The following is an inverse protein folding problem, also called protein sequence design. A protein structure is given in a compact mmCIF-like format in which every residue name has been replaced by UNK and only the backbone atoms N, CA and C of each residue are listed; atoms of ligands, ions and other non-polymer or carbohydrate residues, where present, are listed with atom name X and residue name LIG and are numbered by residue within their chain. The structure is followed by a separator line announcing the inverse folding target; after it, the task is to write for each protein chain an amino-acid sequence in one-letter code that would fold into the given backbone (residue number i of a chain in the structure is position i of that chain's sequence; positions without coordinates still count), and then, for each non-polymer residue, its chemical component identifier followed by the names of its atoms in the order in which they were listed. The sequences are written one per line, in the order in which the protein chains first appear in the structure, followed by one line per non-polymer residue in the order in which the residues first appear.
data_IF_123146559477
#
_entry.id   IF_123146559477
#
_cell.length_a   1.000
_cell.length_b   1.000
_cell.length_c   1.000
_cell.angle_alpha   90.00
_cell.angle_beta   90.00
_cell.angle_gamma   90.00
#
_symmetry.space_group_name_H-M   'P 1'
#
loop_
_entity.id
_entity.type
_entity.pdbx_description
1 polymer ?
#
# COMPACT_ATOMS: atom_id res chain seq x y z
N UNK A 1 -11.21 -15.96 10.15
CA UNK A 1 -10.08 -15.29 9.99
C UNK A 1 -9.17 -16.66 9.34
N UNK A 2 -8.68 -17.01 8.55
CA UNK A 2 -7.69 -17.41 7.59
C UNK A 2 -6.15 -17.14 8.03
N UNK A 3 -5.55 -17.77 9.01
CA UNK A 3 -4.13 -17.72 9.05
C UNK A 3 -2.89 -18.74 8.35
N UNK A 4 -2.63 -18.49 7.67
CA UNK A 4 -1.28 -19.01 7.07
C UNK A 4 -0.22 -19.33 8.13
N UNK A 5 -0.77 -21.12 8.06
CA UNK A 5 0.76 -21.65 9.32
C UNK A 5 1.98 -21.38 8.56
N UNK A 6 3.29 -21.63 8.99
CA UNK A 6 4.47 -21.39 8.74
C UNK A 6 4.79 -22.79 8.50
N UNK A 7 5.09 -23.42 7.40
CA UNK A 7 6.20 -24.50 7.32
C UNK A 7 6.82 -25.27 7.92
N UNK A 8 6.33 -25.94 8.78
CA UNK A 8 6.80 -26.82 9.88
C UNK A 8 5.34 -27.71 10.42
N UNK A 9 4.56 -28.51 9.71
CA UNK A 9 3.71 -29.60 10.27
C UNK A 9 3.23 -30.67 9.28
N UNK A 10 3.51 -31.78 9.69
CA UNK A 10 3.22 -32.90 8.62
C UNK A 10 2.07 -32.53 7.52
N UNK A 11 1.84 -32.33 6.33
CA UNK A 11 0.78 -31.98 5.44
C UNK A 11 0.90 -31.43 3.98
N UNK A 12 1.78 -32.61 3.06
CA UNK A 12 2.54 -32.35 1.41
C UNK A 12 2.43 -30.88 1.29
N UNK A 13 2.43 -30.11 1.89
CA UNK A 13 2.23 -28.65 0.87
C UNK A 13 3.58 -27.74 1.55
N UNK A 14 4.41 -27.18 0.03
CA UNK A 14 5.33 -26.79 0.09
C UNK A 14 4.68 -25.58 -0.41
N UNK A 15 5.96 -24.18 0.21
CA UNK A 15 5.95 -23.11 -0.07
C UNK A 15 7.10 -22.62 -1.40
N UNK A 16 6.46 -22.46 -2.89
CA UNK A 16 7.01 -22.30 -3.92
C UNK A 16 7.71 -20.71 -4.46
N UNK A 17 6.98 -20.30 -3.71
CA UNK A 17 7.43 -18.52 -3.12
C UNK A 17 7.07 -17.99 -2.18
N UNK A 18 7.93 -16.99 -1.54
CA UNK A 18 7.63 -16.60 -0.59
C UNK A 18 8.07 -14.92 -1.07
N UNK A 19 7.42 -13.55 -1.27
CA UNK A 19 7.73 -12.08 -1.51
C UNK A 19 7.48 -11.26 -0.88
N UNK A 20 8.15 -10.39 -0.19
CA UNK A 20 7.52 -9.22 0.75
C UNK A 20 7.49 -8.08 -0.53
N UNK A 21 6.42 -7.26 -0.03
CA UNK A 21 6.16 -6.08 -1.21
C UNK A 21 7.47 -4.91 -0.48
N UNK A 22 7.80 -4.10 -1.04
CA UNK A 22 9.05 -3.27 -0.73
C UNK A 22 8.86 -2.26 0.71
N UNK A 23 7.32 -2.66 1.30
CA UNK A 23 6.98 -1.65 2.46
C UNK A 23 6.95 -2.72 4.03
N UNK A 24 7.11 -3.95 4.09
CA UNK A 24 6.85 -4.74 4.54
C UNK A 24 5.86 -5.27 5.45
N UNK A 25 4.70 -4.56 4.72
CA UNK A 25 3.41 -4.81 4.84
C UNK A 25 2.44 -5.97 4.31
N UNK A 26 2.66 -6.49 3.47
CA UNK A 26 2.34 -7.63 2.55
C UNK A 26 3.32 -8.40 2.87
N UNK A 27 3.38 -9.80 1.82
CA UNK A 27 3.90 -11.15 1.46
C UNK A 27 2.88 -11.79 1.14
N UNK A 28 3.76 -11.72 -0.60
CA UNK A 28 2.87 -12.94 -1.84
C UNK A 28 3.47 -14.26 -1.02
N UNK A 29 2.73 -14.98 -1.00
CA UNK A 29 3.17 -16.64 -0.55
C UNK A 29 2.35 -17.47 -1.41
N UNK A 30 2.98 -18.32 -2.34
CA UNK A 30 2.14 -19.29 -3.12
C UNK A 30 2.69 -20.64 -3.03
N UNK A 31 1.53 -21.48 -2.43
CA UNK A 31 1.53 -23.11 -1.81
C UNK A 31 1.32 -23.76 -2.72
N UNK A 32 2.26 -24.76 -2.71
CA UNK A 32 1.64 -25.99 -3.61
C UNK A 32 2.08 -27.13 -2.65
N UNK A 33 0.79 -28.32 -3.30
CA UNK A 33 0.90 -29.35 -3.33
C UNK A 33 0.97 -30.87 -4.21
N UNK A 34 0.54 -31.86 -4.25
CA UNK A 34 0.78 -32.84 -5.51
C UNK A 34 -0.46 -32.38 -6.14
N UNK A 35 -1.71 -31.96 -5.95
CA UNK A 35 -2.93 -31.52 -6.48
C UNK A 35 -2.88 -30.32 -7.04
N UNK A 36 -2.54 -28.92 -6.27
CA UNK A 36 -3.17 -27.84 -6.83
C UNK A 36 -2.14 -26.71 -6.14
N UNK A 37 -1.78 -25.35 -6.83
CA UNK A 37 -1.59 -24.34 -6.44
C UNK A 37 -2.05 -23.16 -6.39
N UNK A 38 -1.92 -22.47 -5.42
CA UNK A 38 -2.75 -21.30 -4.63
C UNK A 38 -1.81 -19.99 -4.31
N UNK A 39 -2.03 -18.64 -4.43
CA UNK A 39 -1.59 -17.85 -3.77
C UNK A 39 -2.27 -17.10 -2.89
N UNK A 40 -1.19 -16.37 -1.65
CA UNK A 40 -2.24 -15.78 -0.72
C UNK A 40 -1.41 -14.18 -0.28
N UNK A 41 -1.85 -13.57 -0.39
CA UNK A 41 -2.07 -12.04 0.36
C UNK A 41 -1.73 -12.09 1.46
N UNK A 42 -0.53 -12.07 1.79
CA UNK A 42 -0.41 -12.36 3.91
C UNK A 42 0.16 -11.03 4.74
N UNK A 43 -0.12 -10.16 5.45
CA UNK A 43 0.43 -9.65 6.31
C UNK A 43 1.28 -10.30 7.08
N UNK A 44 2.37 -9.67 7.77
CA UNK A 44 3.06 -10.23 8.75
C UNK A 44 3.08 -10.96 9.71
N UNK A 45 2.15 -11.02 10.15
CA UNK A 45 1.10 -11.98 11.46
C UNK A 45 0.41 -13.32 10.75
N UNK A 46 0.42 -13.32 9.61
CA UNK A 46 0.05 -14.63 8.87
C UNK A 46 -1.25 -14.15 8.46
N UNK A 47 -1.85 -13.51 8.91
CA UNK A 47 -3.48 -13.08 8.40
C UNK A 47 -3.46 -13.14 6.87
N UNK A 48 -4.31 -13.50 6.39
CA UNK A 48 -4.74 -13.67 4.86
C UNK A 48 -5.49 -12.93 4.32
N UNK A 49 -5.27 -12.06 3.48
CA UNK A 49 -6.29 -10.34 2.89
C UNK A 49 -6.79 -10.98 2.11
N UNK A 50 -5.91 -11.43 0.81
CA UNK A 50 -6.18 -11.98 -0.55
C UNK A 50 -5.80 -13.30 -0.67
N UNK A 51 -6.69 -14.33 -1.81
CA UNK A 51 -6.41 -15.35 -2.07
C UNK A 51 -6.99 -15.52 -3.34
N UNK A 52 -5.70 -16.75 -4.05
CA UNK A 52 -6.31 -16.81 -5.65
C UNK A 52 -6.06 -18.30 -6.14
N UNK A 53 -6.85 -19.00 -6.48
CA UNK A 53 -6.37 -20.09 -7.41
C UNK A 53 -5.18 -19.97 -8.33
N UNK A 54 -4.92 -20.95 -8.70
CA UNK A 54 -3.46 -20.80 -9.72
C UNK A 54 -3.63 -22.15 -11.02
N UNK A 55 -3.70 -23.25 -10.08
CA UNK A 55 -3.72 -24.40 -11.28
C UNK A 55 -3.88 -25.73 -10.80
N UNK A 56 -5.01 -26.03 -11.20
CA UNK A 56 -4.91 -27.91 -10.58
C UNK A 56 -3.61 -28.78 -10.98
N UNK A 57 -3.52 -30.07 -10.54
CA UNK A 57 -1.85 -30.55 -11.59
C UNK A 57 -2.80 -31.94 -11.21
N UNK A 58 -4.10 -32.24 -11.18
CA UNK A 58 -5.09 -33.30 -11.42
C UNK A 58 -5.87 -32.97 -12.29
N UNK A 59 -6.98 -34.29 -12.94
CA UNK A 59 -8.11 -34.19 -12.76
C UNK A 59 -8.80 -32.82 -12.19
N UNK A 60 -9.49 -32.15 -12.67
CA UNK A 60 -10.76 -30.92 -11.98
C UNK A 60 -11.81 -32.26 -11.48
N UNK A 61 -12.20 -31.96 -10.20
CA UNK A 61 -13.33 -32.61 -9.88
C UNK A 61 -14.98 -31.74 -10.52
N UNK A 62 -16.04 -32.54 -10.68
CA UNK A 62 -16.69 -31.97 -10.91
C UNK A 62 -18.19 -31.11 -9.82
N UNK A 63 -17.50 -30.75 -8.65
CA UNK A 63 -18.13 -30.29 -7.89
C UNK A 63 -16.76 -29.49 -6.53
N UNK A 64 -17.01 -28.47 -5.50
CA UNK A 64 -15.92 -28.46 -4.82
C UNK A 64 -16.06 -29.42 -3.63
N UNK A 65 -14.50 -29.63 -3.51
CA UNK A 65 -14.04 -30.82 -2.66
C UNK A 65 -13.76 -29.91 -0.77
N UNK A 66 -15.01 -30.21 -0.48
CA UNK A 66 -15.20 -29.44 0.95
C UNK A 66 -14.43 -30.24 2.08
N UNK A 67 -13.97 -31.34 1.99
CA UNK A 67 -13.47 -32.21 3.14
C UNK A 67 -11.72 -31.68 2.56
N UNK A 68 -11.30 -31.46 1.55
CA UNK A 68 -10.05 -31.03 1.48
C UNK A 68 -9.89 -28.82 1.58
N UNK A 69 -10.94 -28.56 1.82
CA UNK A 69 -10.85 -26.76 2.42
C UNK A 69 -11.05 -27.40 3.54
N UNK A 70 -11.59 -28.19 4.42
CA UNK A 70 -11.52 -28.31 5.53
C UNK A 70 -10.60 -28.84 6.32
N UNK A 71 -9.50 -29.40 5.78
CA UNK A 71 -8.35 -30.39 6.22
C UNK A 71 -7.10 -28.94 6.12
N UNK A 72 -7.49 -27.45 5.03
CA UNK A 72 -6.66 -26.67 5.48
C UNK A 72 -5.76 -26.58 3.75
N UNK A 73 -5.99 -27.74 3.01
CA UNK A 73 -5.24 -27.94 1.70
C UNK A 73 -5.50 -27.14 0.79
N UNK A 74 -4.96 -26.45 -0.41
CA UNK A 74 -4.85 -25.80 -1.44
C UNK A 74 -6.11 -26.20 -2.19
N UNK A 75 -7.30 -25.67 -2.45
CA UNK A 75 -8.58 -26.03 -3.35
C UNK A 75 -8.18 -26.62 -4.79
N UNK A 76 -9.06 -27.04 -4.91
CA UNK A 76 -9.06 -27.65 -6.24
C UNK A 76 -10.42 -26.97 -7.18
N UNK A 77 -9.88 -26.38 -7.98
CA UNK A 77 -10.97 -25.58 -8.74
C UNK A 77 -11.98 -26.68 -9.48
N UNK A 78 -13.28 -26.25 -9.22
CA UNK A 78 -14.36 -27.75 -10.49
C UNK A 78 -13.99 -27.26 -11.41
N UNK A 79 -14.23 -28.77 -12.35
CA UNK A 79 -14.53 -28.39 -14.08
C UNK A 79 -14.52 -27.43 -14.80
N UNK A 80 -16.26 -26.56 -14.52
CA UNK A 80 -16.73 -25.80 -15.41
C UNK A 80 -15.62 -24.32 -15.08
N UNK A 81 -15.32 -24.52 -14.02
CA UNK A 81 -14.05 -23.26 -13.86
C UNK A 81 -13.21 -22.92 -14.09
N UNK A 82 -12.33 -23.67 -14.79
CA UNK A 82 -10.92 -24.22 -15.46
C UNK A 82 -10.90 -24.41 -16.46
N UNK A 83 -9.60 -23.77 -17.37
CA UNK A 83 -9.25 -24.14 -18.89
C UNK A 83 -8.68 -24.97 -18.82
N UNK A 84 -8.51 -26.13 -18.01
CA UNK A 84 -7.58 -27.12 -17.97
C UNK A 84 -7.63 -27.99 -16.85
N UNK A 85 -9.30 -28.79 -17.33
CA UNK A 85 -9.72 -29.64 -16.72
C UNK A 85 -9.54 -31.25 -16.32
N UNK A 86 -8.21 -31.43 -17.26
CA UNK A 86 -7.59 -32.86 -17.08
C UNK A 86 -6.10 -32.37 -16.26
N UNK A 87 -6.56 -30.82 -15.72
CA UNK A 87 -4.91 -30.24 -14.96
C UNK A 87 -4.01 -29.92 -15.91
N UNK A 88 -3.13 -29.11 -15.46
CA UNK A 88 -1.83 -29.01 -16.08
C UNK A 88 -0.39 -29.46 -15.42
N UNK A 89 0.66 -29.65 -15.85
CA UNK A 89 1.77 -29.45 -14.80
C UNK A 89 2.30 -28.36 -13.70
N UNK A 90 2.85 -28.74 -13.07
CA UNK A 90 3.02 -27.60 -11.84
C UNK A 90 3.81 -26.16 -12.90
N UNK A 91 3.69 -25.18 -11.95
CA UNK A 91 3.92 -23.81 -12.60
C UNK A 91 5.28 -23.95 -12.92
N UNK A 92 5.89 -23.00 -13.82
CA UNK A 92 7.24 -22.49 -13.90
C UNK A 92 7.84 -21.33 -12.72
N UNK A 93 8.74 -20.61 -13.69
CA UNK A 93 9.42 -19.71 -12.86
C UNK A 93 8.64 -18.60 -12.43
N UNK A 94 7.71 -18.04 -10.72
CA UNK A 94 7.37 -17.38 -10.50
C UNK A 94 8.05 -16.13 -10.55
N UNK A 95 7.54 -14.87 -10.84
CA UNK A 95 8.02 -13.17 -10.28
C UNK A 95 6.84 -12.55 -9.98
N UNK A 96 6.88 -11.87 -8.59
CA UNK A 96 5.64 -11.04 -8.54
C UNK A 96 6.16 -9.33 -9.15
N UNK A 97 5.23 -8.46 -9.30
CA UNK A 97 5.12 -7.42 -9.59
C UNK A 97 4.25 -6.58 -8.40
N UNK A 98 4.75 -6.15 -7.49
CA UNK A 98 3.93 -5.18 -6.93
C UNK A 98 3.09 -4.08 -7.39
N UNK A 99 2.00 -3.85 -7.17
CA UNK A 99 1.17 -2.58 -7.38
C UNK A 99 1.83 -1.28 -6.22
N UNK A 100 1.82 -0.04 -6.72
CA UNK A 100 2.70 1.45 -6.34
C UNK A 100 2.14 1.25 -4.62
N UNK A 101 0.87 1.30 -4.48
CA UNK A 101 0.06 0.80 -3.56
C UNK A 101 0.71 0.08 -2.08
N UNK A 102 1.61 -1.15 -2.54
CA UNK A 102 1.53 -2.68 -1.85
C UNK A 102 0.95 -3.23 -1.33
N UNK A 103 -0.36 -2.98 -1.41
CA UNK A 103 -1.45 -3.57 -1.10
C UNK A 103 -2.34 -4.43 -2.16
N UNK A 104 -1.85 -4.48 -3.41
CA UNK A 104 -1.66 -5.62 -4.65
C UNK A 104 -0.88 -6.31 -4.96
N UNK A 105 -1.14 -7.52 -6.06
CA UNK A 105 -0.04 -7.83 -6.76
C UNK A 105 -0.57 -8.51 -8.00
N UNK A 106 0.49 -8.60 -8.75
CA UNK A 106 0.25 -9.22 -10.04
C UNK A 106 1.51 -10.22 -10.18
N UNK A 107 1.02 -11.90 -10.27
CA UNK A 107 2.26 -12.82 -10.62
C UNK A 107 1.91 -13.27 -11.84
N UNK A 108 3.77 -13.41 -12.63
CA UNK A 108 3.31 -14.22 -13.64
C UNK A 108 4.32 -15.37 -13.58
N UNK A 109 4.34 -16.19 -14.28
CA UNK A 109 4.93 -17.43 -14.54
C UNK A 109 5.59 -17.20 -16.08
N UNK A 110 6.81 -17.43 -16.02
CA UNK A 110 7.83 -17.28 -17.49
C UNK A 110 7.44 -16.15 -18.22
N UNK A 111 7.18 -14.85 -17.48
CA UNK A 111 7.19 -13.22 -18.21
C UNK A 111 5.25 -13.70 -18.40
N UNK A 112 4.62 -14.06 -18.34
CA UNK A 112 3.40 -13.79 -18.18
C UNK A 112 2.40 -14.35 -17.46
N UNK A 113 1.47 -13.60 -17.63
CA UNK A 113 0.77 -12.86 -16.27
C UNK A 113 -0.12 -14.15 -16.51
N UNK A 114 -0.14 -14.62 -14.63
CA UNK A 114 -0.61 -15.78 -14.07
C UNK A 114 -1.76 -15.43 -13.59
N UNK A 115 -1.50 -14.39 -12.74
CA UNK A 115 -3.07 -13.89 -11.48
C UNK A 115 -2.52 -12.46 -11.36
N UNK A 116 -3.69 -12.15 -11.00
CA UNK A 116 -3.94 -10.58 -9.82
C UNK A 116 -4.58 -10.55 -8.65
N UNK A 117 -3.91 -10.63 -7.43
CA UNK A 117 -4.70 -9.93 -6.12
C UNK A 117 -4.18 -8.63 -5.90
N UNK A 118 -5.85 -7.94 -6.21
CA UNK A 118 -5.82 -6.70 -6.61
C UNK A 118 -5.99 -5.88 -4.27
N UNK A 119 -5.79 -5.00 -4.25
CA UNK A 119 -5.98 -4.19 -2.59
C UNK A 119 -7.34 -4.37 -2.28
N UNK A 120 -8.33 -4.71 -3.28
CA UNK A 120 -9.85 -4.61 -2.80
C UNK A 120 -10.12 -5.96 -2.57
N UNK A 121 -9.22 -7.16 -2.82
CA UNK A 121 -9.67 -8.69 -2.86
C UNK A 121 -9.88 -8.86 -1.13
N UNK A 122 -10.90 -9.53 -0.51
CA UNK A 122 -11.62 -9.52 0.38
C UNK A 122 -12.42 -11.09 0.55
N UNK A 123 -11.21 -12.12 0.86
CA UNK A 123 -11.94 -13.59 1.10
C UNK A 123 -13.50 -13.35 1.81
N UNK A 124 -13.33 -12.41 3.05
CA UNK A 124 -14.74 -12.53 3.54
C UNK A 124 -15.88 -11.92 3.11
N UNK A 125 -15.92 -11.59 1.65
CA UNK A 125 -17.06 -11.20 0.88
C UNK A 125 -17.26 -12.04 -0.45
N UNK A 126 -16.00 -12.62 -0.23
CA UNK A 126 -16.19 -13.51 -1.77
C UNK A 126 -15.81 -13.23 -3.09
N UNK A 127 -14.75 -12.56 -2.68
CA UNK A 127 -14.18 -11.59 -3.53
C UNK A 127 -12.29 -11.62 -3.73
N UNK A 128 -12.28 -13.12 -4.59
CA UNK A 128 -10.93 -13.80 -4.67
C UNK A 128 -9.95 -12.97 -5.53
N UNK A 129 -8.60 -13.26 -5.76
CA UNK A 129 -7.93 -12.66 -7.12
C UNK A 129 -8.54 -13.01 -8.30
N UNK A 130 -7.65 -12.67 -9.38
CA UNK A 130 -8.35 -13.06 -10.77
C UNK A 130 -7.28 -13.53 -11.34
N UNK A 131 -7.33 -14.86 -12.15
CA UNK A 131 -6.57 -15.97 -12.40
C UNK A 131 -7.13 -16.20 -14.06
N UNK A 132 -5.30 -16.35 -14.55
CA UNK A 132 -5.27 -16.46 -16.16
C UNK A 132 -6.19 -17.77 -16.67
N UNK A 133 -6.50 -18.93 -15.31
CA UNK A 133 -6.44 -20.41 -16.14
C UNK A 133 -8.32 -20.38 -15.37
N UNK A 134 -8.77 -19.52 -14.87
CA UNK A 134 -10.23 -19.83 -14.61
C UNK A 134 -11.10 -19.06 -15.45
N UNK A 135 -12.45 -19.83 -14.90
CA UNK A 135 -13.38 -19.54 -16.20
C UNK A 135 -14.50 -19.05 -15.63
N UNK A 136 -15.34 -17.98 -15.43
CA UNK A 136 -15.99 -17.56 -14.90
C UNK A 136 -15.77 -16.34 -13.42
N UNK A 137 -16.68 -16.62 -12.79
CA UNK A 137 -16.64 -16.38 -11.08
C UNK A 137 -16.86 -17.65 -10.63
N UNK A 138 -15.85 -17.96 -9.76
CA UNK A 138 -15.81 -18.87 -8.76
C UNK A 138 -15.34 -18.60 -7.16
N UNK A 139 -15.66 -18.93 -6.16
CA UNK A 139 -15.05 -18.86 -4.56
C UNK A 139 -13.64 -18.48 -4.67
N UNK A 140 -13.42 -19.35 -5.45
CA UNK A 140 -11.45 -19.58 -5.52
C UNK A 140 -10.71 -18.36 -6.84
N UNK A 141 -11.03 -18.13 -7.38
CA UNK A 141 -10.58 -17.37 -8.58
C UNK A 141 -11.81 -16.67 -9.55
N UNK A 142 -11.36 -15.65 -9.38
CA UNK A 142 -12.25 -14.54 -11.24
C UNK A 142 -11.31 -15.37 -12.21
N UNK A 143 -12.40 -15.43 -13.36
CA UNK A 143 -11.04 -15.09 -14.72
C UNK A 143 -10.67 -13.97 -14.92
N UNK A 144 -9.59 -13.85 -14.67
CA UNK A 144 -8.59 -13.13 -15.21
C UNK A 144 -9.06 -12.28 -16.92
N UNK A 145 -9.32 -12.79 -17.69
CA UNK A 145 -9.74 -12.89 -18.90
C UNK A 145 -10.84 -11.21 -19.16
N UNK A 146 -12.47 -11.36 -17.91
CA UNK A 146 -12.96 -10.95 -18.11
C UNK A 146 -12.77 -9.36 -17.34
N UNK A 147 -11.57 -9.48 -16.61
CA UNK A 147 -10.91 -8.00 -15.92
C UNK A 147 -9.87 -7.49 -16.11
N UNK A 148 -9.31 -8.26 -17.13
CA UNK A 148 -7.33 -7.87 -17.90
C UNK A 148 -7.81 -5.95 -18.11
N UNK A 149 -8.75 -6.00 -19.25
CA UNK A 149 -9.03 -3.88 -19.57
C UNK A 149 -8.94 -3.42 -18.73
N UNK A 150 -9.26 -3.67 -17.48
CA UNK A 150 -9.31 -2.46 -16.27
C UNK A 150 -8.66 -2.99 -15.30
N UNK A 151 -7.75 -3.75 -15.33
CA UNK A 151 -6.34 -4.44 -14.95
C UNK A 151 -5.04 -4.10 -15.32
N UNK A 152 -5.07 -4.15 -16.99
CA UNK A 152 -4.15 -3.68 -17.67
C UNK A 152 -3.12 -2.46 -17.21
N UNK A 153 -4.30 -1.34 -16.79
CA UNK A 153 -3.37 -0.02 -16.73
C UNK A 153 -3.01 0.45 -15.36
N UNK A 154 -3.28 -0.43 -14.36
CA UNK A 154 -2.39 -0.61 -13.04
C UNK A 154 -1.50 -2.15 -13.34
N UNK A 155 -1.35 -2.64 -13.49
CA UNK A 155 -0.34 -3.40 -14.00
C UNK A 155 0.79 -2.89 -15.14
N UNK A 156 0.87 -2.08 -15.90
CA UNK A 156 1.26 -0.66 -16.57
C UNK A 156 1.81 0.04 -15.93
N UNK A 157 1.43 0.76 -15.05
CA UNK A 157 1.30 1.89 -14.07
C UNK A 157 2.26 1.40 -12.96
N UNK A 158 1.67 0.33 -12.24
CA UNK A 158 3.01 -0.43 -11.50
C UNK A 158 4.14 -1.01 -11.95
N UNK A 159 4.24 -1.54 -13.42
CA UNK A 159 5.50 -1.76 -13.88
C UNK A 159 6.83 0.12 -14.46
N UNK A 160 5.64 0.97 -14.98
CA UNK A 160 6.22 2.14 -15.08
C UNK A 160 6.80 2.84 -13.65
N UNK A 161 6.31 2.14 -12.56
CA UNK A 161 6.96 3.50 -11.18
C UNK A 161 7.94 2.23 -10.83
N UNK A 162 7.89 0.95 -10.52
CA UNK A 162 9.29 0.21 -10.42
C UNK A 162 10.42 0.64 -11.00
N UNK A 163 9.89 0.97 -12.44
CA UNK A 163 11.11 0.93 -13.47
C UNK A 163 11.85 2.34 -13.01
N UNK A 164 10.63 3.20 -12.66
CA UNK A 164 11.52 4.84 -12.23
C UNK A 164 11.86 4.60 -11.28
N UNK A 165 11.48 4.08 -10.20
CA UNK A 165 12.02 4.11 -8.88
C UNK A 165 13.23 3.76 -8.57
N UNK A 166 13.43 2.75 -9.42
CA UNK A 166 15.28 1.89 -9.27
C UNK A 166 15.77 2.76 -10.44
N UNK A 167 14.93 3.47 -11.21
CA UNK A 167 16.51 4.17 -12.04
C UNK A 167 17.34 5.17 -10.73
N UNK A 168 18.13 5.10 -11.51
CA UNK A 168 19.90 5.98 -10.96
C UNK A 168 19.11 7.60 -11.54
N UNK A 169 19.41 7.68 -10.00
CA UNK A 169 18.68 9.53 -10.09
C UNK A 169 17.51 10.26 -9.78
N UNK A 170 16.40 9.48 -10.14
CA UNK A 170 15.21 9.20 -9.77
C UNK A 170 14.70 10.04 -8.29
N UNK A 171 15.23 9.56 -7.08
CA UNK A 171 15.27 10.55 -6.14
C UNK A 171 15.70 11.71 -5.95
N UNK A 172 17.38 12.22 -6.01
CA UNK A 172 17.86 13.50 -6.60
C UNK A 172 16.84 14.53 -7.39
N UNK A 173 16.27 13.62 -8.55
CA UNK A 173 15.69 14.29 -9.60
C UNK A 173 14.06 14.80 -8.80
N UNK A 174 13.59 13.53 -8.39
CA UNK A 174 12.28 14.53 -7.63
C UNK A 174 11.99 15.34 -6.26
N UNK A 175 13.33 14.78 -5.87
CA UNK A 175 14.05 15.98 -4.69
C UNK A 175 13.89 17.68 -5.06
N UNK A 176 14.91 18.08 -6.23
CA UNK A 176 15.16 18.94 -6.71
C UNK A 176 14.02 19.58 -7.31
N UNK A 177 12.66 18.74 -7.68
CA UNK A 177 11.67 19.58 -8.21
C UNK A 177 10.65 19.98 -6.94
N UNK A 178 10.47 19.29 -5.92
CA UNK A 178 9.48 19.50 -5.01
C UNK A 178 10.56 20.35 -4.41
N UNK A 179 11.85 20.41 -3.93
CA UNK A 179 12.01 21.55 -2.79
C UNK A 179 11.96 23.21 -3.85
N UNK A 180 12.36 23.08 -5.19
CA UNK A 180 11.74 24.09 -6.27
C UNK A 180 10.37 24.54 -5.68
N UNK A 181 9.47 23.55 -5.82
CA UNK A 181 8.24 24.01 -5.85
C UNK A 181 7.80 24.77 -4.24
N UNK A 182 8.35 24.01 -3.01
CA UNK A 182 8.35 24.69 -1.42
C UNK A 182 9.16 25.82 -1.50
N UNK A 183 10.13 25.99 -2.48
CA UNK A 183 11.05 27.44 -2.25
C UNK A 183 10.36 28.69 -2.92
N UNK A 184 9.63 28.65 -4.20
CA UNK A 184 8.71 29.63 -4.30
C UNK A 184 7.50 29.98 -3.92
N UNK A 185 6.80 28.74 -3.15
CA UNK A 185 6.00 28.89 -2.41
C UNK A 185 5.90 29.50 -0.33
N UNK A 186 7.04 28.61 0.02
CA UNK A 186 7.13 28.95 1.23
C UNK A 186 8.58 29.56 1.49
N UNK A 187 9.15 29.95 0.42
CA UNK A 187 10.78 30.49 0.64
C UNK A 187 11.78 30.01 0.85
N UNK A 188 13.07 30.32 1.46
CA UNK A 188 14.54 29.36 1.55
C UNK A 188 14.20 28.40 2.66
N UNK A 189 15.03 27.19 1.65
CA UNK A 189 14.99 26.31 2.56
C UNK A 189 16.06 26.13 3.85
N UNK A 190 15.77 25.60 5.26
CA UNK A 190 16.24 25.58 6.64
C UNK A 190 16.89 24.35 6.46
N UNK A 191 16.92 23.76 7.47
CA UNK A 191 17.51 22.23 7.52
C UNK A 191 16.83 21.43 6.53
N UNK A 192 17.49 19.80 6.45
CA UNK A 192 16.24 18.52 5.63
C UNK A 192 17.38 17.82 6.56
N UNK A 193 16.20 16.42 7.08
CA UNK A 193 16.61 15.81 8.22
C UNK A 193 15.76 14.61 6.73
N UNK A 194 16.84 13.09 6.83
CA UNK A 194 16.35 12.35 6.40
C UNK A 194 15.47 11.43 7.67
N UNK A 195 14.23 11.16 7.03
CA UNK A 195 13.49 10.95 7.50
C UNK A 195 12.98 9.11 7.07
N UNK A 196 13.71 8.43 6.02
CA UNK A 196 13.90 7.33 5.99
C UNK A 196 14.38 6.04 6.62
N UNK A 197 13.82 5.30 7.00
CA UNK A 197 14.71 3.73 7.37
C UNK A 197 15.18 3.09 6.18
N UNK A 198 15.79 2.05 6.74
CA UNK A 198 15.72 0.75 5.07
C UNK A 198 14.90 0.39 4.44
N UNK A 199 13.71 0.62 4.84
CA UNK A 199 12.44 0.75 3.99
C UNK A 199 11.76 1.83 3.14
N UNK A 200 10.73 1.40 2.09
CA UNK A 200 10.23 2.38 1.55
C UNK A 200 8.72 2.99 2.27
N UNK A 201 8.27 4.14 2.17
CA UNK A 201 8.87 4.78 1.18
C UNK A 201 9.79 5.53 1.98
N UNK A 202 10.57 6.21 1.01
CA UNK A 202 12.14 7.28 0.92
C UNK A 202 11.23 8.29 1.18
N UNK A 203 11.71 8.55 2.70
CA UNK A 203 11.18 10.60 2.80
C UNK A 203 12.07 11.45 3.77
N UNK A 204 11.71 12.30 3.26
CA UNK A 204 13.09 13.78 4.02
C UNK A 204 12.01 14.71 4.59
N UNK A 205 12.19 15.14 5.76
CA UNK A 205 11.66 16.52 6.14
C UNK A 205 12.53 17.50 5.81
N UNK A 206 11.54 18.29 5.76
CA UNK A 206 12.40 19.87 5.09
C UNK A 206 12.08 21.03 5.72
N UNK A 207 12.56 21.89 6.41
CA UNK A 207 12.06 22.87 6.98
C UNK A 207 12.45 24.58 6.37
N UNK A 208 11.48 25.19 6.15
CA UNK A 208 11.08 26.53 5.89
C UNK A 208 10.83 27.40 6.85
N UNK A 209 11.75 27.88 7.50
CA UNK A 209 11.61 29.49 8.20
C UNK A 209 11.01 30.17 8.12
N UNK A 210 10.93 31.35 9.22
CA UNK A 210 9.94 32.05 9.41
C UNK A 210 10.58 33.51 7.58
N UNK A 211 9.65 33.46 6.77
CA UNK A 211 9.87 34.40 5.50
C UNK A 211 8.71 35.32 4.78
N UNK A 212 9.37 36.75 4.30
CA UNK A 212 8.19 37.59 4.34
C UNK A 212 7.38 37.69 5.31
N UNK A 213 5.68 38.18 5.37
CA UNK A 213 4.89 38.26 6.70
C UNK A 213 4.87 36.62 7.97
N UNK A 214 5.21 35.79 7.16
CA UNK A 214 4.83 34.47 7.57
C UNK A 214 5.85 34.52 8.95
N UNK A 215 5.47 34.62 10.29
CA UNK A 215 6.11 34.90 11.44
C UNK A 215 6.50 33.19 12.12
N UNK A 216 5.85 31.94 11.22
CA UNK A 216 6.17 30.69 12.14
C UNK A 216 7.12 29.82 10.85
N UNK A 217 7.79 28.90 11.35
CA UNK A 217 8.67 27.56 10.50
C UNK A 217 7.29 26.63 9.91
N UNK A 218 7.62 26.39 8.48
CA UNK A 218 6.67 25.21 8.02
C UNK A 218 7.62 24.01 8.09
N UNK A 219 7.23 23.14 8.20
CA UNK A 219 7.70 21.57 8.31
C UNK A 219 7.17 20.59 7.39
N UNK A 220 7.07 20.30 6.48
CA UNK A 220 6.92 19.24 5.35
C UNK A 220 8.02 17.78 5.34
N UNK A 221 6.99 17.09 5.16
CA UNK A 221 7.57 15.73 3.94
C UNK A 221 7.67 15.93 2.73
N UNK A 222 8.71 15.55 2.18
CA UNK A 222 9.00 15.07 0.94
C UNK A 222 9.39 13.55 0.20
N UNK A 223 8.57 13.38 -0.19
CA UNK A 223 8.72 12.03 -0.57
C UNK A 223 7.63 11.15 -0.69
N UNK A 224 6.42 10.95 0.58
CA UNK A 224 5.35 10.59 0.53
C UNK A 224 4.45 10.46 -1.37
N UNK A 225 4.59 11.80 -1.49
CA UNK A 225 3.95 11.79 -3.09
C UNK A 225 4.70 10.80 -3.82
N UNK A 226 5.87 10.44 -3.68
CA UNK A 226 6.10 9.78 -5.03
C UNK A 226 5.37 8.27 -5.11
N UNK A 227 4.92 7.61 -3.76
CA UNK A 227 3.68 6.86 -3.90
C UNK A 227 2.46 6.55 -3.38
N UNK A 228 1.66 5.83 -4.63
CA UNK A 228 0.40 6.00 -3.48
C UNK A 228 0.03 4.93 -2.42
N UNK A 229 -1.14 6.14 -1.58
CA UNK A 229 -1.42 5.61 -0.40
C UNK A 229 -2.28 4.45 -0.76
N UNK A 230 -2.17 3.08 0.12
CA UNK A 230 -2.94 2.10 0.03
C UNK A 230 -4.38 2.45 0.20
N UNK A 231 -5.22 1.51 -0.30
CA UNK A 231 -7.23 1.28 -0.03
C UNK A 231 -7.58 2.82 -0.64
N UNK A 232 -7.12 4.03 -1.10
CA UNK A 232 -7.90 5.46 -1.34
C UNK A 232 -9.10 4.53 -2.04
N UNK A 233 -8.94 3.89 -3.01
CA UNK A 233 -10.01 3.47 -4.30
C UNK A 233 -11.04 2.80 -3.75
N UNK A 234 -10.92 2.29 -2.50
CA UNK A 234 -12.21 1.28 -1.92
C UNK A 234 -13.03 2.35 -1.00
N UNK A 235 -13.01 3.63 -1.12
CA UNK A 235 -13.69 4.97 -0.75
C UNK A 235 -13.64 6.09 -1.06
N UNK A 236 -12.83 6.30 -2.52
CA UNK A 236 -12.65 7.27 -3.23
C UNK A 236 -13.04 7.17 -4.44
N UNK A 237 -13.99 7.40 -5.60
CA UNK A 237 -14.45 7.04 -6.75
C UNK A 237 -13.23 7.95 -7.36
N UNK A 238 -12.46 8.89 -7.03
CA UNK A 238 -11.25 9.30 -8.43
C UNK A 238 -9.96 9.37 -7.24
N UNK A 239 -9.60 8.25 -7.19
CA UNK A 239 -8.49 7.94 -5.74
C UNK A 239 -6.97 8.48 -6.88
N UNK A 240 -7.46 9.56 -7.61
CA UNK A 240 -6.05 10.25 -8.02
C UNK A 240 -5.87 11.34 -7.75
N UNK A 241 -7.26 11.53 -7.11
CA UNK A 241 -7.18 12.78 -6.60
C UNK A 241 -6.66 13.32 -5.07
N UNK A 242 -6.25 12.11 -4.71
CA UNK A 242 -6.44 11.80 -2.98
C UNK A 242 -5.05 10.85 -2.65
N UNK A 243 -4.80 10.06 -3.72
CA UNK A 243 -3.70 8.51 -3.54
C UNK A 243 -2.44 9.65 -3.10
N UNK A 244 -1.79 10.95 -3.42
CA UNK A 244 -0.88 11.39 -3.33
C UNK A 244 -0.61 12.56 -2.18
N UNK A 245 0.06 12.09 -1.38
CA UNK A 245 0.03 13.36 -0.41
C UNK A 245 1.38 13.84 0.10
N UNK A 246 1.79 14.99 0.86
CA UNK A 246 2.81 15.04 1.47
C UNK A 246 2.27 15.66 3.08
N UNK A 247 2.66 15.68 3.88
CA UNK A 247 2.31 16.38 5.18
C UNK A 247 3.04 17.28 5.94
N UNK A 248 2.29 18.63 6.04
CA UNK A 248 2.72 19.32 6.66
C UNK A 248 2.65 19.93 8.45
N UNK A 249 3.58 20.44 9.15
CA UNK A 249 3.15 20.92 10.26
C UNK A 249 3.80 22.49 10.32
N UNK A 250 3.19 23.16 11.38
CA UNK A 250 3.55 24.72 11.31
C UNK A 250 3.86 24.71 13.12
N UNK A 251 5.16 25.58 13.25
CA UNK A 251 5.59 26.03 14.67
C UNK A 251 6.15 26.95 14.74
N UNK A 252 6.06 27.83 16.11
CA UNK A 252 6.72 28.97 16.77
C UNK A 252 7.44 28.02 17.56
N UNK A 253 7.90 27.31 18.06
CA UNK A 253 8.91 26.58 18.77
C UNK A 253 10.21 25.72 18.25
N UNK A 254 10.80 24.45 19.07
CA UNK A 254 11.84 24.09 17.89
C UNK A 254 11.58 23.26 16.89
N UNK A 255 11.89 23.17 15.70
CA UNK A 255 11.45 22.87 14.50
C UNK A 255 11.87 21.11 14.57
N UNK A 256 12.51 20.55 15.70
CA UNK A 256 13.17 19.17 15.83
C UNK A 256 11.83 18.91 16.80
N UNK A 257 10.90 19.39 17.21
CA UNK A 257 9.69 18.81 18.53
C UNK A 257 9.02 18.15 17.21
N UNK A 258 8.51 19.42 16.55
CA UNK A 258 7.24 18.85 15.63
C UNK A 258 7.72 18.57 14.53
N UNK A 259 8.87 18.46 14.05
CA UNK A 259 9.56 17.27 12.87
C UNK A 259 9.12 15.44 13.39
N UNK A 260 8.73 14.94 14.86
CA UNK A 260 8.85 13.88 15.13
C UNK A 260 7.47 13.37 14.83
N UNK A 261 6.48 14.43 14.20
CA UNK A 261 5.07 14.25 14.14
C UNK A 261 4.93 14.02 13.22
N UNK A 262 6.28 14.18 11.99
CA UNK A 262 5.93 13.80 10.43
C UNK A 262 6.66 12.55 10.52
N UNK A 263 7.97 12.19 11.43
CA UNK A 263 8.52 11.14 11.56
C UNK A 263 7.60 9.77 12.02
N UNK A 264 6.72 10.31 12.72
CA UNK A 264 5.44 9.15 12.96
C UNK A 264 4.80 8.87 11.84
N UNK A 265 4.07 9.53 11.03
CA UNK A 265 3.31 9.39 10.45
C UNK A 265 3.70 9.61 8.81
N UNK A 266 4.87 9.63 8.55
CA UNK A 266 5.46 9.79 7.12
C UNK A 266 5.39 8.64 6.55
N UNK A 267 5.57 7.27 7.08
CA UNK A 267 5.61 5.86 6.77
C UNK A 267 4.48 4.95 7.34
N UNK A 268 3.44 5.64 7.85
CA UNK A 268 2.24 4.86 8.17
C UNK A 268 1.23 4.41 7.35
N UNK A 269 1.04 5.06 6.71
CA UNK A 269 0.02 4.83 5.51
C UNK A 269 0.44 3.12 4.98
N UNK A 270 1.62 2.90 4.54
CA UNK A 270 2.31 1.71 3.87
C UNK A 270 2.02 0.62 4.42
N UNK A 271 3.12 0.72 5.95
CA UNK A 271 2.85 0.04 7.05
C UNK A 271 1.80 -0.39 7.78
N UNK A 272 0.72 0.54 7.79
CA UNK A 272 -0.45 0.10 8.26
C UNK A 272 -1.73 -0.52 6.75
N UNK A 273 -1.32 -0.77 6.02
CA UNK A 273 -2.40 -0.41 4.35
C UNK A 273 -3.36 0.44 4.84
N UNK A 274 -3.20 1.72 4.75
CA UNK A 274 -4.05 2.69 5.06
C UNK A 274 -4.33 3.79 4.20
N UNK A 275 -4.82 5.03 4.29
CA UNK A 275 -4.59 5.98 3.32
C UNK A 275 -4.87 7.12 4.55
N UNK A 276 -4.36 8.61 4.30
CA UNK A 276 -4.16 9.40 5.13
C UNK A 276 -5.16 10.72 4.03
N UNK A 277 -6.34 11.56 4.97
CA UNK A 277 -7.11 12.17 4.08
C UNK A 277 -7.46 13.21 5.30
N UNK A 278 -8.13 14.42 4.51
CA UNK A 278 -8.53 15.63 4.87
C UNK A 278 -9.76 15.37 6.17
N UNK A 279 -9.95 15.95 7.44
CA UNK A 279 -10.73 15.57 8.15
C UNK A 279 -10.15 14.40 9.21
N UNK A 280 -9.46 13.43 8.83
CA UNK A 280 -8.67 12.00 9.53
C UNK A 280 -8.11 12.74 10.34
N UNK A 281 -8.44 12.01 11.64
CA UNK A 281 -7.20 11.86 12.89
C UNK A 281 -6.50 10.97 12.89
N UNK A 282 -5.49 11.27 13.69
CA UNK A 282 -4.18 10.65 14.35
C UNK A 282 -4.32 10.38 15.93
N UNK A 283 -4.17 9.29 16.47
CA UNK A 283 -4.20 9.27 18.27
C UNK A 283 -2.29 9.10 18.05
N UNK A 284 -2.08 9.92 19.25
CA UNK A 284 -0.39 9.77 19.56
C UNK A 284 -0.42 8.29 20.04
N UNK A 285 0.61 7.63 19.74
CA UNK A 285 0.94 6.27 19.88
C UNK A 285 1.19 6.02 21.17
N UNK A 286 2.20 7.03 22.01
CA UNK A 286 2.29 7.03 23.63
C UNK A 286 1.40 7.72 24.40
N UNK A 287 1.94 7.86 25.58
CA UNK A 287 0.65 8.38 25.84
C UNK A 287 0.95 9.81 26.05
N UNK A 288 -0.03 10.81 26.23
CA UNK A 288 -0.02 12.30 25.84
C UNK A 288 0.45 13.14 26.51
N UNK A 289 1.39 13.09 27.84
CA UNK A 289 2.29 13.58 28.46
C UNK A 289 3.68 13.36 27.35
N UNK A 290 3.91 12.42 26.49
CA UNK A 290 4.99 12.63 25.71
C UNK A 290 4.44 13.40 24.56
N UNK A 291 3.39 13.90 24.01
CA UNK A 291 3.32 14.43 22.66
C UNK A 291 3.91 15.52 22.25
N UNK A 292 4.74 15.86 21.16
CA UNK A 292 5.96 16.59 21.00
C UNK A 292 5.95 17.43 20.54
N UNK A 293 4.51 18.23 20.94
CA UNK A 293 4.28 20.08 21.03
C UNK A 293 3.68 20.19 21.93
N UNK A 294 3.82 19.02 23.14
CA UNK A 294 2.65 19.58 24.35
C UNK A 294 1.93 18.54 24.88
N UNK A 295 1.93 18.11 26.39
CA UNK A 295 1.26 17.41 26.89
C UNK A 295 -0.60 17.91 26.89
N UNK A 296 -0.82 18.92 26.17
CA UNK A 296 -2.15 18.76 26.71
C UNK A 296 -2.91 18.34 25.30
N UNK A 297 -2.12 18.19 24.15
CA UNK A 297 -2.61 17.38 22.67
C UNK A 297 -2.63 15.91 23.22
N UNK A 298 -3.13 15.59 22.14
CA UNK A 298 -3.13 13.82 22.32
C UNK A 298 -3.41 13.29 20.39
N UNK A 299 -2.90 13.86 19.74
CA UNK A 299 -2.71 13.23 18.75
C UNK A 299 -3.08 14.52 17.31
N UNK A 300 -3.78 14.29 15.76
CA UNK A 300 -3.35 15.41 15.43
C UNK A 300 -4.96 14.83 14.12
N UNK A 301 -5.20 16.56 13.83
CA UNK A 301 -6.33 16.33 13.08
C UNK A 301 -5.55 16.90 11.74
N UNK A 302 -5.95 16.19 10.36
CA UNK A 302 -5.45 16.45 8.86
C UNK A 302 -6.49 17.16 7.90
N UNK A 303 -5.23 18.19 7.80
CA UNK A 303 -6.74 19.34 6.73
C UNK A 303 -5.60 19.79 5.45
N UNK A 304 -6.17 19.57 4.39
CA UNK A 304 -5.42 19.95 3.12
C UNK A 304 -5.48 21.50 2.90
N UNK A 305 -6.45 22.20 3.16
CA UNK A 305 -6.74 23.49 3.16
C UNK A 305 -6.90 24.41 4.22
N UNK A 306 -6.37 24.60 5.67
CA UNK A 306 -6.98 25.59 6.65
C UNK A 306 -6.45 26.84 5.88
N UNK A 307 -7.60 27.82 6.60
CA UNK A 307 -7.18 29.47 5.75
C UNK A 307 -5.78 30.07 6.48
N UNK A 308 -5.46 29.57 7.41
CA UNK A 308 -4.45 30.35 8.19
C UNK A 308 -3.05 30.08 7.87
N UNK A 309 -2.91 28.85 7.22
CA UNK A 309 -1.79 28.00 6.20
C UNK A 309 -1.58 28.93 4.57
N UNK A 310 -0.27 28.47 4.55
CA UNK A 310 0.10 28.64 3.34
C UNK A 310 -0.33 27.97 2.19
N UNK A 311 -1.03 28.10 0.79
CA UNK A 311 -1.32 27.04 0.16
C UNK A 311 -0.19 26.63 -0.88
N UNK A 312 0.26 25.12 -0.54
CA UNK A 312 1.13 24.54 -0.65
C UNK A 312 0.85 23.43 -2.43
N UNK A 313 -0.41 24.06 -2.92
CA UNK A 313 -1.22 23.10 -3.91
C UNK A 313 -0.51 23.57 -5.50
N UNK A 314 -0.18 22.57 -6.91
CA UNK A 314 0.22 23.23 -7.40
C UNK A 314 1.34 22.16 -7.83
N UNK A 315 1.43 21.14 -7.18
CA UNK A 315 2.43 20.26 -7.15
C UNK A 315 2.30 19.08 -7.43
N UNK A 316 2.64 18.05 -8.44
CA UNK A 316 1.85 17.11 -9.06
C UNK A 316 3.29 16.07 -8.99
N UNK A 317 2.86 14.78 -9.23
CA UNK A 317 3.66 13.68 -9.45
C UNK A 317 2.99 12.39 -9.97
N UNK A 318 3.26 11.76 -11.03
CA UNK A 318 3.25 10.70 -12.03
C UNK A 318 1.94 11.32 -12.92
N UNK A 319 1.78 12.65 -13.18
CA UNK A 319 0.60 13.47 -13.42
C UNK A 319 -0.82 13.10 -12.59
N UNK A 320 -0.75 13.16 -11.17
CA UNK A 320 -1.59 13.50 -10.14
C UNK A 320 -1.64 13.86 -9.21
N UNK A 321 -2.40 15.11 -8.66
CA UNK A 321 -2.08 16.25 -7.84
C UNK A 321 -1.42 15.69 -6.55
N UNK A 322 -0.38 16.17 -5.88
CA UNK A 322 -0.03 16.15 -4.63
C UNK A 322 -0.73 17.38 -3.56
N UNK A 323 -1.26 16.17 -2.49
CA UNK A 323 -2.22 17.19 -1.57
C UNK A 323 -1.02 17.28 0.05
N UNK A 324 -0.73 18.62 0.01
CA UNK A 324 -0.22 18.64 1.97
C UNK A 324 -1.68 18.71 2.87
N UNK A 325 -1.53 17.51 3.61
CA UNK A 325 -2.07 17.54 4.78
C UNK A 325 -1.49 18.07 5.96
N UNK A 326 -1.79 19.62 6.42
CA UNK A 326 -1.48 20.28 7.28
C UNK A 326 -1.85 19.05 8.91
N UNK A 327 -1.23 19.55 9.73
CA UNK A 327 -1.20 18.64 11.03
C UNK A 327 -1.61 19.38 12.16
N UNK A 328 -2.88 19.52 12.72
CA UNK A 328 -3.24 20.87 13.47
C UNK A 328 -3.04 19.51 14.76
N UNK A 329 -2.45 19.74 15.75
CA UNK A 329 -2.96 19.53 17.05
C UNK A 329 -3.98 19.59 18.08
N UNK A 330 -4.45 18.12 18.65
CA UNK A 330 -5.56 18.28 18.76
C UNK A 330 -5.49 17.65 20.16
N UNK A 331 -6.58 18.42 21.42
CA UNK A 331 -7.04 17.42 22.18
C UNK A 331 -7.32 15.93 22.57
N UNK A 332 -7.80 15.11 23.77
CA UNK A 332 -8.28 13.83 23.65
C UNK A 332 -9.59 14.22 23.85
N UNK A 333 -9.99 15.18 24.19
CA UNK A 333 -11.47 15.37 24.14
C UNK A 333 -12.06 16.11 22.61
N UNK A 334 -11.21 16.68 21.61
CA UNK A 334 -11.51 16.82 20.30
C UNK A 334 -11.49 15.71 19.28
N UNK A 335 -10.50 14.77 19.84
CA UNK A 335 -10.46 13.37 19.23
C UNK A 335 -11.45 12.59 19.36
N UNK A 336 -11.81 12.21 20.54
CA UNK A 336 -13.56 11.67 20.75
C UNK A 336 -14.62 12.05 20.27
N UNK A 337 -14.57 14.35 19.73
CA UNK A 337 -15.71 14.25 19.02
C UNK A 337 -15.38 13.98 17.79
N UNK A 338 -14.36 13.62 16.85
CA UNK A 338 -14.23 13.26 15.27
C UNK A 338 -14.56 11.19 15.39
#
# INVERSE_FOLDING_TARGET
MAIFRSASGEGGTEVVLAAGNPYGSRTLVVERDEDSSVAYLCSPDGTVHGAVWLANHRPAPAVVDLARINAGLPPLMPRPNTLHPEGRRPLGQLSPLWFEEGDGVALYEDDELLAVIPGWADMSRGMPGYARDAVGESPFAWALSEALEGLRPRISNARSYWRWRHSEGSWPSFQQFVMGHLDNVLGPAGRYWDASGERLPTVGITERPPHGERGFTVLSTVGMSCQRMPTVEQWIDKPGAYARIELAVATRDDPKDAALLLVWLAQYPWHSVTWLGHGHTAKWYHEPSTFPLGPQYSGVLMQANPAHMPDMSGFAFGGEIVRWLWLSPVTTQALQAH
#
